data_IF_662259418599
#
_entry.id   IF_662259418599
#
_cell.length_a   1.000
_cell.length_b   1.000
_cell.length_c   1.000
_cell.angle_alpha   90.00
_cell.angle_beta   90.00
_cell.angle_gamma   90.00
#
_symmetry.space_group_name_H-M   'P 1'
#
loop_
_entity.id
_entity.type
_entity.pdbx_description
1 polymer ?
#
# COMPACT_ATOMS: atom_id res chain seq x y z
N UNK A 1 5.76 6.07 -53.19
CA UNK A 1 6.44 6.77 -52.22
C UNK A 1 5.01 7.70 -51.27
N UNK A 2 5.05 7.67 -49.95
CA UNK A 2 5.24 7.21 -49.21
C UNK A 2 4.33 6.38 -48.17
N UNK A 3 4.90 5.17 -47.68
CA UNK A 3 4.10 4.39 -46.60
C UNK A 3 5.01 4.85 -45.34
N UNK A 4 3.82 5.40 -44.64
CA UNK A 4 3.85 6.18 -43.10
C UNK A 4 3.90 5.12 -41.92
N UNK A 5 4.53 3.89 -41.99
CA UNK A 5 4.00 3.51 -40.87
C UNK A 5 4.23 3.95 -39.12
N UNK A 6 3.29 4.04 -38.76
CA UNK A 6 2.62 4.49 -37.56
C UNK A 6 3.41 3.10 -36.37
N UNK A 7 4.65 3.19 -36.10
CA UNK A 7 4.84 1.50 -35.02
C UNK A 7 4.73 2.30 -33.56
N UNK A 8 3.38 1.49 -33.12
CA UNK A 8 2.91 1.53 -31.55
C UNK A 8 3.93 0.84 -30.67
N UNK A 9 4.84 1.66 -29.88
CA UNK A 9 5.60 1.46 -28.92
C UNK A 9 5.07 1.05 -27.29
N UNK A 10 4.44 -0.35 -27.55
CA UNK A 10 3.70 -0.52 -26.26
C UNK A 10 5.53 -0.31 -25.29
N UNK A 11 5.73 0.41 -24.56
CA UNK A 11 7.01 -0.04 -23.51
C UNK A 11 6.01 -0.65 -22.10
N UNK A 12 5.89 -1.98 -22.23
CA UNK A 12 5.98 -2.42 -21.22
C UNK A 12 7.62 -2.60 -20.51
N UNK A 13 7.12 -1.99 -19.26
CA UNK A 13 8.33 -2.04 -18.30
C UNK A 13 7.82 -2.33 -16.73
N UNK A 14 7.41 -3.02 -16.50
CA UNK A 14 6.69 -3.96 -15.61
C UNK A 14 8.69 -4.09 -14.53
N UNK A 15 8.72 -3.43 -13.26
CA UNK A 15 10.19 -3.41 -12.62
C UNK A 15 9.93 -3.55 -11.26
N UNK A 16 9.95 -4.54 -10.79
CA UNK A 16 10.19 -4.44 -9.60
C UNK A 16 10.13 -3.43 -7.95
N UNK A 17 8.79 -3.99 -7.11
CA UNK A 17 8.72 -3.68 -6.12
C UNK A 17 9.97 -4.94 -5.50
N UNK A 18 11.09 -4.67 -4.85
CA UNK A 18 11.91 -6.01 -3.99
C UNK A 18 11.40 -5.30 -2.16
N UNK A 19 10.97 -6.18 -1.53
CA UNK A 19 10.75 -5.85 0.05
C UNK A 19 12.23 -6.82 0.33
N UNK A 20 12.87 -5.20 0.35
CA UNK A 20 14.44 -6.02 1.29
C UNK A 20 13.88 -6.17 2.96
N UNK A 21 14.42 -7.45 2.82
CA UNK A 21 14.45 -7.49 4.45
C UNK A 21 15.74 -7.22 4.93
N UNK A 22 15.84 -5.97 6.18
CA UNK A 22 17.07 -5.26 6.49
C UNK A 22 17.55 -6.09 7.71
N UNK A 23 18.60 -6.63 7.18
CA UNK A 23 19.19 -7.35 8.40
C UNK A 23 20.48 -6.71 9.16
N UNK A 24 19.94 -6.23 10.83
CA UNK A 24 20.58 -5.37 11.21
C UNK A 24 21.99 -5.72 11.42
N UNK A 25 22.94 -4.13 11.88
CA UNK A 25 23.67 -4.45 12.38
C UNK A 25 24.54 -2.71 13.23
N UNK A 26 24.45 -2.78 14.54
CA UNK A 26 25.03 -1.47 14.94
C UNK A 26 25.48 -0.47 14.42
N UNK A 27 25.39 1.00 15.01
CA UNK A 27 26.36 1.64 15.41
C UNK A 27 25.80 2.89 16.22
N UNK A 28 26.05 3.15 17.36
CA UNK A 28 26.49 4.24 17.81
C UNK A 28 25.77 6.03 18.48
N UNK A 29 25.24 5.65 19.69
CA UNK A 29 25.68 6.66 20.30
C UNK A 29 24.89 8.43 20.33
N UNK A 30 24.19 8.63 20.97
CA UNK A 30 24.17 10.52 20.99
C UNK A 30 22.64 10.77 22.05
N UNK A 31 22.52 11.21 23.19
CA UNK A 31 21.94 11.61 24.28
C UNK A 31 20.87 12.64 23.42
N UNK A 32 19.84 12.64 23.30
CA UNK A 32 18.47 12.93 23.16
C UNK A 32 17.62 13.11 24.60
N UNK A 33 17.64 14.69 24.50
CA UNK A 33 17.05 14.98 25.79
C UNK A 33 14.93 14.79 26.35
N UNK A 34 15.12 14.23 27.23
CA UNK A 34 13.49 13.26 27.69
C UNK A 34 12.83 14.86 27.92
N UNK A 35 11.78 14.66 27.12
CA UNK A 35 10.57 15.20 26.98
C UNK A 35 9.72 14.36 27.75
N UNK A 36 9.19 14.57 28.87
CA UNK A 36 8.52 13.89 29.67
C UNK A 36 6.77 14.30 29.31
N UNK A 37 6.50 13.73 28.06
CA UNK A 37 4.77 13.78 27.98
C UNK A 37 4.16 12.46 28.66
N UNK A 38 3.39 12.66 29.81
CA UNK A 38 2.15 11.54 30.06
C UNK A 38 2.00 11.05 29.25
N UNK A 39 2.45 9.58 29.00
CA UNK A 39 1.53 8.83 28.71
C UNK A 39 0.54 7.79 29.05
N UNK A 40 -0.54 8.30 28.71
CA UNK A 40 -1.78 7.27 29.33
C UNK A 40 -1.86 6.02 28.38
N UNK A 41 -1.73 4.95 28.80
CA UNK A 41 -1.48 3.76 28.36
C UNK A 41 -2.95 3.48 27.59
N UNK A 42 -2.81 3.96 26.47
CA UNK A 42 -3.93 3.26 25.63
C UNK A 42 -3.87 1.39 26.09
N UNK A 43 -4.85 1.04 26.74
CA UNK A 43 -5.18 -0.19 26.47
C UNK A 43 -5.55 -0.78 25.39
N UNK A 44 -4.58 -1.28 24.76
CA UNK A 44 -4.59 -2.71 23.81
C UNK A 44 -5.76 -3.92 24.58
N UNK A 45 -6.86 -3.55 23.56
CA UNK A 45 -7.47 -4.93 24.12
C UNK A 45 -6.83 -5.92 23.69
N UNK A 46 -6.60 -7.19 24.89
CA UNK A 46 -5.19 -8.13 24.82
C UNK A 46 -6.06 -9.21 24.24
N UNK A 47 -6.02 -8.90 22.69
CA UNK A 47 -6.61 -10.38 22.00
C UNK A 47 -5.27 -11.68 22.66
N UNK A 48 -5.44 -12.33 23.17
CA UNK A 48 -4.80 -13.72 23.44
C UNK A 48 -4.97 -14.46 22.49
N UNK A 49 -4.27 -14.49 21.52
CA UNK A 49 -4.46 -15.07 20.15
C UNK A 49 -2.76 -15.50 19.75
N UNK A 50 -2.37 -16.37 19.56
CA UNK A 50 -0.82 -16.01 18.55
C UNK A 50 -1.16 -15.80 17.61
N UNK A 51 -0.16 -15.29 17.20
CA UNK A 51 0.29 -14.14 15.87
C UNK A 51 0.18 -15.30 14.29
N UNK A 52 -1.17 -15.03 13.84
CA UNK A 52 -1.31 -15.56 12.60
C UNK A 52 -0.49 -15.53 11.77
N UNK A 53 -0.23 -16.27 10.49
CA UNK A 53 0.45 -15.86 9.68
C UNK A 53 -0.06 -15.15 8.59
N UNK A 54 0.83 -14.60 7.80
CA UNK A 54 0.44 -13.83 6.64
C UNK A 54 -0.75 -13.93 5.45
N UNK A 55 -0.04 -15.42 5.23
CA UNK A 55 -1.28 -16.11 4.56
C UNK A 55 -2.56 -16.52 4.76
N UNK A 56 -3.08 -16.64 5.92
CA UNK A 56 -4.68 -16.90 6.64
C UNK A 56 -5.05 -15.22 6.93
N UNK A 57 -4.42 -14.85 6.24
CA UNK A 57 -5.84 -13.17 6.29
C UNK A 57 -6.10 -13.33 4.97
N UNK A 58 -7.67 -13.91 5.17
CA UNK A 58 -9.01 -13.19 4.42
C UNK A 58 -8.69 -12.51 3.13
N UNK A 59 -9.37 -13.07 2.23
CA UNK A 59 -9.49 -12.59 0.59
C UNK A 59 -9.24 -13.29 -0.52
N UNK A 60 -9.27 -12.84 -1.84
CA UNK A 60 -9.17 -13.01 -3.20
C UNK A 60 -8.12 -12.98 -4.39
N UNK A 61 -6.79 -13.43 -2.70
CA UNK A 61 -5.27 -12.92 -3.57
C UNK A 61 -4.86 -14.09 -4.45
N UNK A 62 -5.39 -14.85 -4.19
CA UNK A 62 -4.60 -16.09 -4.81
C UNK A 62 -4.96 -16.21 -6.24
N UNK A 63 -5.83 -15.54 -6.41
CA UNK A 63 -6.59 -15.49 -8.18
C UNK A 63 -6.70 -13.89 -8.83
N UNK A 64 -5.42 -13.47 -9.08
CA UNK A 64 -5.33 -12.12 -9.51
C UNK A 64 -5.89 -11.70 -10.45
N UNK A 65 -5.59 -12.48 -11.33
CA UNK A 65 -6.45 -12.28 -12.75
C UNK A 65 -8.15 -12.29 -12.52
N UNK A 66 -8.63 -13.23 -11.98
CA UNK A 66 -10.01 -13.07 -11.79
C UNK A 66 -10.35 -12.58 -11.09
N UNK A 67 -9.76 -11.66 -9.95
CA UNK A 67 -9.45 -10.62 -9.12
C UNK A 67 -9.84 -9.44 -10.00
N UNK A 68 -8.62 -8.94 -11.27
CA UNK A 68 -8.93 -7.74 -12.19
C UNK A 68 -9.80 -7.73 -13.03
N UNK A 69 -10.66 -9.10 -13.75
CA UNK A 69 -11.93 -9.11 -14.40
C UNK A 69 -12.97 -9.01 -13.21
N UNK A 70 -13.16 -9.17 -12.22
CA UNK A 70 -14.20 -8.99 -11.32
C UNK A 70 -14.27 -7.49 -11.42
N UNK A 71 -13.16 -6.73 -10.90
CA UNK A 71 -12.91 -5.32 -10.40
C UNK A 71 -13.08 -4.68 -11.46
N UNK A 72 -12.86 -4.82 -13.11
CA UNK A 72 -13.40 -4.11 -14.02
C UNK A 72 -14.62 -4.17 -14.55
N UNK A 73 -15.46 -5.52 -13.85
CA UNK A 73 -16.77 -5.80 -14.11
C UNK A 73 -17.60 -4.96 -13.13
N UNK A 74 -17.33 -4.46 -12.23
CA UNK A 74 -17.85 -4.14 -11.10
C UNK A 74 -17.88 -2.24 -11.16
N UNK A 75 -16.92 -1.64 -12.63
CA UNK A 75 -17.07 -0.82 -12.87
C UNK A 75 -15.55 -0.13 -12.47
N UNK A 76 -14.51 -0.86 -11.93
CA UNK A 76 -13.02 -0.19 -11.48
C UNK A 76 -13.22 0.85 -10.92
N UNK A 77 -12.05 1.83 -11.21
CA UNK A 77 -12.13 2.67 -10.56
C UNK A 77 -12.92 4.04 -10.05
N UNK A 78 -14.08 3.50 -10.90
CA UNK A 78 -15.12 4.68 -10.85
C UNK A 78 -16.05 4.19 -9.31
N UNK A 79 -16.33 2.91 -9.39
CA UNK A 79 -16.92 2.31 -7.93
C UNK A 79 -16.24 1.39 -6.85
N UNK A 80 -14.49 1.61 -6.84
CA UNK A 80 -13.60 1.08 -6.04
C UNK A 80 -14.35 1.50 -4.52
N UNK A 81 -14.61 2.79 -4.05
CA UNK A 81 -14.89 3.37 -2.67
C UNK A 81 -16.18 1.65 -2.41
N UNK A 82 -16.97 1.59 -3.45
CA UNK A 82 -18.24 0.53 -3.36
C UNK A 82 -18.09 -0.54 -3.31
N UNK A 83 -16.59 -0.77 -4.01
CA UNK A 83 -16.07 -2.34 -4.08
C UNK A 83 -15.63 -2.75 -2.67
N UNK A 84 -14.78 -1.75 -2.50
CA UNK A 84 -13.98 -2.03 -0.77
C UNK A 84 -14.73 -2.00 0.18
N UNK A 85 -16.08 -1.18 0.20
CA UNK A 85 -16.75 -1.74 1.21
C UNK A 85 -17.82 -3.21 1.45
N UNK A 86 -18.23 -3.45 0.19
CA UNK A 86 -18.62 -4.87 -0.34
C UNK A 86 -17.75 -5.74 0.37
N UNK A 87 -16.46 -5.69 -0.27
CA UNK A 87 -15.18 -6.30 0.45
C UNK A 87 -15.46 -6.44 1.64
N UNK A 88 -14.85 -5.59 2.35
CA UNK A 88 -15.14 -5.15 4.03
C UNK A 88 -16.06 -5.80 4.86
N UNK A 89 -17.88 -5.77 3.45
CA UNK A 89 -18.65 -6.84 4.21
C UNK A 89 -18.64 -8.22 3.82
N UNK A 90 -17.84 -8.62 3.40
CA UNK A 90 -17.45 -10.34 2.87
C UNK A 90 -16.52 -10.73 3.61
N UNK A 91 -15.64 -9.82 3.92
CA UNK A 91 -14.47 -10.95 4.26
C UNK A 91 -14.28 -10.26 5.84
N UNK A 92 -14.64 -8.91 6.34
CA UNK A 92 -14.39 -8.45 7.58
C UNK A 92 -13.26 -7.68 7.57
N UNK A 93 -13.20 -7.09 8.75
CA UNK A 93 -12.68 -6.13 9.44
C UNK A 93 -10.82 -5.67 8.99
N UNK A 94 -9.97 -6.75 8.03
CA UNK A 94 -9.05 -7.25 7.78
C UNK A 94 -9.43 -8.27 6.53
N UNK A 95 -8.65 -7.81 5.24
CA UNK A 95 -8.88 -8.54 4.56
C UNK A 95 -7.23 -8.29 2.73
N UNK A 96 -6.79 -9.27 2.38
CA UNK A 96 -5.67 -9.20 1.31
C UNK A 96 -6.52 -9.25 -0.20
N UNK A 97 -5.83 -8.38 -0.75
CA UNK A 97 -6.52 -8.17 -2.16
C UNK A 97 -5.16 -8.01 -3.40
N UNK A 98 -5.67 -8.94 -3.91
CA UNK A 98 -4.57 -8.77 -5.32
C UNK A 98 -5.20 -8.53 -6.42
N UNK A 99 -4.92 -7.17 -7.37
CA UNK A 99 -5.75 -6.80 -8.47
C UNK A 99 -4.58 -6.65 -9.75
N UNK A 100 -4.32 -7.28 -10.54
CA UNK A 100 -3.62 -7.50 -11.01
C UNK A 100 -1.63 -8.11 -10.87
N UNK A 101 -1.89 -6.84 -10.73
CA UNK A 101 -0.21 -6.60 -10.31
C UNK A 101 0.22 -6.18 -8.78
N UNK A 102 -1.02 -5.45 -8.72
CA UNK A 102 -1.31 -4.82 -6.98
C UNK A 102 -1.28 -5.30 -5.83
N UNK A 103 -0.62 -5.39 -5.27
CA UNK A 103 -1.09 -6.53 -4.02
C UNK A 103 -1.24 -5.43 -2.62
N UNK A 104 -2.70 -5.26 -2.04
CA UNK A 104 -3.18 -4.75 -0.81
C UNK A 104 -3.68 -5.28 0.42
N UNK A 105 -3.10 -4.96 2.02
CA UNK A 105 -4.30 -4.97 2.83
C UNK A 105 -4.65 -4.40 2.91
N UNK A 106 -6.02 -4.13 3.11
CA UNK A 106 -6.53 -3.26 3.77
C UNK A 106 -7.57 -3.36 4.93
N UNK A 107 -7.63 -2.39 5.96
CA UNK A 107 -8.06 -2.66 7.61
C UNK A 107 -8.90 -1.53 7.66
N UNK A 108 -10.22 -1.79 8.31
CA UNK A 108 -11.07 -0.65 8.30
C UNK A 108 -11.20 -0.26 9.70
N UNK A 109 -10.70 -0.96 10.99
CA UNK A 109 -10.65 -0.89 12.34
C UNK A 109 -9.73 0.68 12.44
N UNK A 110 -9.95 1.63 13.33
CA UNK A 110 -9.73 2.80 13.90
C UNK A 110 -8.25 2.76 14.60
N UNK A 111 -8.47 1.63 15.41
CA UNK A 111 -7.59 1.11 16.77
C UNK A 111 -6.06 0.33 15.71
N UNK A 112 -6.82 -0.24 14.65
CA UNK A 112 -5.78 -1.02 14.16
C UNK A 112 -4.61 -0.12 12.88
N UNK A 113 -5.23 0.59 12.73
CA UNK A 113 -4.71 1.83 11.39
C UNK A 113 -3.86 2.51 12.95
N UNK A 114 -4.18 3.22 14.31
CA UNK A 114 -3.47 3.60 14.90
C UNK A 114 -2.28 2.87 15.05
N UNK A 115 -2.38 1.59 15.37
CA UNK A 115 -1.15 0.89 15.64
C UNK A 115 -0.20 1.09 14.44
N UNK A 116 -0.40 0.92 13.40
CA UNK A 116 -0.15 0.96 12.14
C UNK A 116 1.10 2.67 12.10
N UNK A 117 0.15 3.41 12.05
CA UNK A 117 0.69 5.18 12.28
C UNK A 117 1.69 5.01 13.05
N UNK A 118 1.68 4.42 14.59
CA UNK A 118 2.62 4.51 15.54
C UNK A 118 4.13 3.69 15.22
N UNK A 119 3.47 2.40 14.36
CA UNK A 119 4.78 1.60 13.64
C UNK A 119 5.35 1.59 12.22
N UNK A 120 5.03 3.08 11.65
CA UNK A 120 5.33 3.50 10.27
C UNK A 120 7.15 4.20 10.35
N UNK A 121 7.42 4.55 11.37
CA UNK A 121 9.10 5.63 11.68
C UNK A 121 8.63 6.60 11.42
N UNK A 122 10.03 7.15 11.12
CA UNK A 122 10.49 8.59 10.78
C UNK A 122 9.82 8.52 9.03
N UNK A 123 10.39 8.14 8.25
CA UNK A 123 9.76 8.27 6.95
C UNK A 123 9.22 7.39 6.21
N UNK A 124 8.25 7.65 6.49
CA UNK A 124 6.44 6.72 5.68
C UNK A 124 6.60 6.64 4.01
N UNK A 125 6.66 5.30 3.38
CA UNK A 125 6.45 5.18 1.69
C UNK A 125 5.00 5.14 1.80
N UNK A 126 4.62 5.89 0.50
CA UNK A 126 2.96 5.84 0.58
C UNK A 126 3.00 5.58 -0.78
N UNK A 127 2.09 5.31 -1.83
CA UNK A 127 1.77 4.43 -2.70
C UNK A 127 1.88 6.09 -3.72
N UNK A 128 3.26 5.89 -4.88
CA UNK A 128 3.59 6.94 -6.13
C UNK A 128 2.49 6.93 -6.88
N UNK A 129 2.16 7.72 -7.64
CA UNK A 129 1.55 7.79 -8.89
C UNK A 129 2.27 8.09 -10.13
N UNK A 130 3.08 7.26 -10.81
CA UNK A 130 4.18 7.12 -11.73
C UNK A 130 3.53 8.44 -12.34
N UNK A 131 2.14 8.22 -13.19
CA UNK A 131 1.88 9.82 -14.20
C UNK A 131 2.29 11.33 -13.38
N UNK A 132 1.85 11.34 -12.08
CA UNK A 132 2.40 12.32 -11.67
C UNK A 132 3.85 13.10 -11.33
N UNK A 133 4.49 11.83 -11.11
CA UNK A 133 5.85 12.07 -11.03
C UNK A 133 6.24 12.01 -12.90
N UNK A 134 6.04 11.90 -13.49
CA UNK A 134 6.71 11.79 -15.24
C UNK A 134 6.35 12.93 -15.62
N UNK A 135 4.73 13.57 -15.21
CA UNK A 135 4.17 14.95 -15.79
C UNK A 135 5.49 15.93 -15.13
N UNK A 136 5.55 16.04 -14.17
CA UNK A 136 6.20 16.85 -13.06
C UNK A 136 7.88 16.68 -13.69
N UNK A 137 8.61 16.16 -14.13
CA UNK A 137 9.87 15.52 -14.39
C UNK A 137 10.10 16.49 -15.94
N UNK A 138 8.72 16.05 -16.82
CA UNK A 138 8.92 16.51 -18.00
C UNK A 138 8.36 18.19 -18.05
N UNK A 139 7.42 18.57 -16.63
CA UNK A 139 7.31 20.22 -16.51
C UNK A 139 8.67 21.07 -15.71
N UNK A 140 9.69 19.96 -15.48
CA UNK A 140 10.70 21.01 -14.59
C UNK A 140 9.94 21.27 -13.47
N UNK A 141 9.05 20.77 -12.77
CA UNK A 141 8.32 21.08 -11.49
C UNK A 141 8.91 20.21 -10.15
N UNK A 142 9.37 21.22 -8.95
CA UNK A 142 9.55 20.03 -7.93
C UNK A 142 8.13 19.86 -7.60
N UNK A 143 8.39 18.56 -6.91
CA UNK A 143 7.82 17.29 -5.81
C UNK A 143 6.88 18.35 -5.15
N UNK A 144 6.15 17.88 -4.66
CA UNK A 144 4.90 18.00 -3.54
C UNK A 144 4.55 17.38 -2.51
N UNK A 145 4.66 17.16 -1.00
CA UNK A 145 4.71 16.10 -0.29
C UNK A 145 3.84 14.99 -0.59
N UNK A 146 3.37 15.17 -1.24
CA UNK A 146 2.86 14.05 -1.74
C UNK A 146 3.39 12.78 -2.55
N UNK A 147 4.64 13.45 -3.54
CA UNK A 147 5.72 12.73 -4.13
C UNK A 147 6.92 13.19 -4.17
N UNK A 148 7.42 11.46 -2.96
CA UNK A 148 8.59 12.12 -2.41
C UNK A 148 9.14 10.49 -2.66
#
# INVERSE_FOLDING_TARGET
MVKGSLRWTAVANFHSLRVVTGKGNDLRGGPVCSFHSATSPCLSPAASGTVRSYDEIPGNWRNSLASLYTFWKLGGLKNIHRIMVNNFNAFGPIYREKVGYYESVNIINPEDAAILFKAEGRYPERLTVEAWTAYRDYRNRKYGVLLK
#
